data_IF_837813727670
#
_entry.id   IF_837813727670
#
_cell.length_a   1.000
_cell.length_b   1.000
_cell.length_c   1.000
_cell.angle_alpha   90.00
_cell.angle_beta   90.00
_cell.angle_gamma   90.00
#
_symmetry.space_group_name_H-M   'P 1'
#
loop_
_entity.id
_entity.type
_entity.pdbx_description
1 polymer ?
#
# COMPACT_ATOMS: atom_id res chain seq x y z
N UNK A 1 12.55 -12.52 -14.79
CA UNK A 1 11.14 -13.55 -14.42
C UNK A 1 11.15 -15.11 -14.40
N UNK A 2 10.98 -15.73 -13.49
CA UNK A 2 11.12 -17.06 -13.32
C UNK A 2 9.58 -17.68 -13.08
N UNK A 3 9.04 -18.55 -14.51
CA UNK A 3 8.46 -19.78 -14.43
C UNK A 3 8.99 -21.12 -14.21
N UNK A 4 8.34 -21.80 -12.52
CA UNK A 4 8.62 -22.84 -12.69
C UNK A 4 7.45 -23.92 -14.03
N UNK A 5 7.64 -25.42 -14.40
CA UNK A 5 6.54 -25.82 -14.42
C UNK A 5 7.22 -27.32 -15.21
N UNK A 6 6.72 -29.08 -15.41
CA UNK A 6 5.68 -28.98 -15.27
C UNK A 6 5.12 -30.15 -13.90
N UNK A 7 4.15 -30.14 -13.25
CA UNK A 7 2.77 -30.61 -13.92
C UNK A 7 1.39 -29.39 -13.75
N UNK A 8 0.13 -29.83 -14.48
CA UNK A 8 -1.28 -28.81 -14.26
C UNK A 8 -2.11 -29.13 -13.07
N UNK A 9 -3.07 -28.35 -12.96
CA UNK A 9 -3.39 -26.93 -13.82
C UNK A 9 -3.05 -25.69 -12.89
N UNK A 10 -3.44 -24.32 -13.49
CA UNK A 10 -3.76 -23.47 -12.85
C UNK A 10 -5.04 -23.01 -12.66
N UNK A 11 -5.93 -22.64 -11.41
CA UNK A 11 -6.83 -21.37 -11.47
C UNK A 11 -6.76 -20.83 -10.30
N UNK A 12 -6.36 -19.11 -11.45
CA UNK A 12 -6.57 -17.79 -10.54
C UNK A 12 -5.14 -17.86 -9.63
N UNK A 13 -4.87 -16.68 -9.88
CA UNK A 13 -3.64 -15.51 -8.84
C UNK A 13 -2.23 -16.92 -8.97
N UNK A 14 -1.59 -15.77 -9.94
CA UNK A 14 -0.16 -15.96 -10.00
C UNK A 14 0.74 -15.52 -8.66
N UNK A 15 1.04 -16.00 -7.82
CA UNK A 15 1.84 -15.40 -6.27
C UNK A 15 2.56 -14.48 -7.12
N UNK A 16 2.48 -13.22 -6.82
CA UNK A 16 3.33 -12.12 -6.17
C UNK A 16 4.22 -12.93 -4.99
N UNK A 17 5.64 -12.96 -5.24
CA UNK A 17 6.55 -13.41 -4.30
C UNK A 17 7.31 -12.22 -4.59
N UNK A 18 6.84 -11.87 -2.81
CA UNK A 18 8.52 -10.94 -2.23
C UNK A 18 9.39 -11.74 -2.46
N UNK A 19 10.49 -11.78 -2.78
CA UNK A 19 11.95 -12.14 -2.59
C UNK A 19 12.33 -12.33 -0.99
N UNK A 20 12.67 -13.03 -0.35
CA UNK A 20 13.07 -13.50 0.66
C UNK A 20 14.55 -12.25 1.22
N UNK A 21 15.24 -11.30 -0.34
CA UNK A 21 16.33 -10.68 0.09
C UNK A 21 16.16 -9.30 -0.38
N UNK A 22 14.52 -9.38 -0.37
CA UNK A 22 14.25 -7.64 -0.95
C UNK A 22 13.99 -6.71 -0.21
N UNK A 23 15.04 -5.92 0.28
CA UNK A 23 15.34 -5.47 1.52
C UNK A 23 14.08 -3.96 1.64
N UNK A 24 13.27 -3.94 0.54
CA UNK A 24 12.04 -3.06 0.56
C UNK A 24 10.70 -3.82 0.24
N UNK A 25 10.98 -4.94 0.34
CA UNK A 25 9.78 -5.69 0.44
C UNK A 25 9.08 -4.92 -1.21
N UNK A 26 9.57 -4.97 -2.47
CA UNK A 26 8.90 -4.93 -3.40
C UNK A 26 8.23 -6.20 -3.92
N UNK A 27 6.96 -5.98 -4.80
CA UNK A 27 6.58 -7.25 -5.21
C UNK A 27 6.97 -7.20 -6.85
N UNK A 28 7.79 -8.46 -6.34
CA UNK A 28 7.68 -8.84 -8.19
C UNK A 28 6.73 -10.30 -8.80
N UNK A 29 6.61 -9.95 -9.88
CA UNK A 29 5.72 -10.63 -10.96
C UNK A 29 6.65 -11.61 -12.11
N UNK A 30 6.89 -12.71 -12.10
CA UNK A 30 7.59 -13.26 -13.66
C UNK A 30 6.41 -12.88 -14.58
N UNK A 31 7.31 -12.14 -15.53
CA UNK A 31 6.68 -11.78 -16.85
C UNK A 31 7.32 -12.53 -17.53
N UNK A 32 6.71 -13.01 -19.02
CA UNK A 32 6.63 -13.67 -20.06
C UNK A 32 5.71 -13.44 -21.39
N UNK A 33 5.73 -13.29 -22.09
CA UNK A 33 4.61 -13.24 -23.22
C UNK A 33 4.66 -14.86 -23.92
N UNK A 34 5.22 -15.53 -23.51
CA UNK A 34 5.40 -17.07 -23.81
C UNK A 34 6.05 -17.01 -25.37
N UNK A 35 6.47 -16.34 -25.81
CA UNK A 35 7.16 -15.92 -27.04
C UNK A 35 8.81 -15.59 -27.34
N UNK A 36 9.08 -14.81 -26.14
CA UNK A 36 10.45 -14.38 -26.21
C UNK A 36 11.11 -15.01 -25.60
N UNK A 37 12.37 -15.42 -26.47
CA UNK A 37 13.37 -16.41 -25.30
C UNK A 37 14.07 -15.75 -24.31
N UNK A 38 13.90 -17.08 -23.72
CA UNK A 38 14.60 -16.68 -22.35
C UNK A 38 16.24 -16.95 -21.94
N UNK A 39 16.89 -16.38 -21.29
CA UNK A 39 18.45 -16.79 -21.07
C UNK A 39 18.91 -16.82 -19.51
N UNK A 40 19.38 -18.07 -19.21
CA UNK A 40 20.03 -17.90 -18.00
C UNK A 40 21.70 -17.32 -17.70
N UNK A 41 21.50 -16.42 -16.50
CA UNK A 41 22.81 -15.89 -16.10
C UNK A 41 23.37 -16.71 -15.62
N UNK A 42 25.11 -16.79 -16.10
CA UNK A 42 26.08 -17.82 -15.66
C UNK A 42 27.31 -16.91 -14.61
N UNK A 43 26.60 -15.19 -14.31
CA UNK A 43 27.42 -14.72 -13.33
C UNK A 43 26.79 -14.03 -12.33
N UNK A 44 26.79 -13.52 -11.17
CA UNK A 44 26.41 -13.22 -10.19
C UNK A 44 26.31 -11.82 -10.26
N UNK A 45 25.53 -11.02 -10.16
CA UNK A 45 25.44 -9.42 -9.90
C UNK A 45 25.54 -8.59 -8.47
N UNK A 46 26.52 -8.04 -7.96
CA UNK A 46 26.95 -7.07 -7.17
C UNK A 46 25.78 -5.94 -6.73
N UNK A 47 24.42 -6.33 -6.36
CA UNK A 47 23.15 -5.84 -6.21
C UNK A 47 23.49 -4.53 -5.65
N UNK A 48 24.24 -4.65 -4.35
CA UNK A 48 24.59 -3.25 -3.29
C UNK A 48 25.76 -2.46 -4.35
N UNK A 49 25.97 -2.42 -5.77
CA UNK A 49 26.34 -1.38 -6.34
C UNK A 49 24.96 -0.50 -7.03
N UNK A 50 23.87 -1.07 -6.92
CA UNK A 50 22.41 -0.15 -7.30
C UNK A 50 22.23 0.41 -6.42
N UNK A 51 21.36 1.77 -6.36
CA UNK A 51 21.41 2.81 -5.34
C UNK A 51 19.82 1.82 -4.57
N UNK A 52 18.88 1.35 -5.52
CA UNK A 52 18.04 0.76 -5.24
C UNK A 52 17.72 -0.32 -4.92
N UNK A 53 19.38 -0.95 -4.68
CA UNK A 53 19.52 -2.67 -4.59
C UNK A 53 18.53 -3.94 -4.51
N UNK A 54 18.39 -3.62 -5.93
CA UNK A 54 17.07 -4.84 -6.39
C UNK A 54 17.58 -6.39 -6.09
N UNK A 55 16.68 -7.52 -5.44
CA UNK A 55 17.29 -8.51 -5.51
C UNK A 55 18.21 -9.41 -6.72
N UNK A 56 18.89 -10.22 -5.62
CA UNK A 56 19.69 -10.52 -6.96
C UNK A 56 19.15 -11.97 -7.88
N UNK A 57 18.01 -12.41 -7.01
CA UNK A 57 17.14 -13.12 -7.99
C UNK A 57 16.48 -12.61 -9.40
N UNK A 58 16.88 -11.16 -9.65
CA UNK A 58 15.86 -11.12 -10.59
C UNK A 58 16.92 -10.91 -11.99
N UNK A 59 18.25 -10.89 -11.34
CA UNK A 59 19.25 -11.08 -12.73
C UNK A 59 19.42 -12.87 -12.80
N UNK A 60 18.67 -13.61 -12.04
CA UNK A 60 19.07 -15.24 -12.99
C UNK A 60 18.69 -15.32 -13.90
N UNK A 61 17.45 -14.64 -14.76
CA UNK A 61 17.00 -15.20 -16.14
C UNK A 61 16.53 -13.80 -16.77
N UNK A 62 17.16 -13.91 -17.88
CA UNK A 62 16.87 -12.59 -18.64
C UNK A 62 15.32 -12.70 -20.37
N UNK A 63 14.93 -11.50 -20.10
CA UNK A 63 14.39 -11.72 -21.94
C UNK A 63 15.34 -11.66 -22.92
N UNK A 64 15.59 -11.87 -23.84
CA UNK A 64 16.53 -11.73 -25.10
C UNK A 64 16.06 -11.90 -26.90
N UNK A 65 16.54 -11.11 -27.68
CA UNK A 65 16.47 -11.91 -28.74
C UNK A 65 17.39 -12.07 -29.48
N UNK A 66 17.13 -12.92 -30.64
CA UNK A 66 17.62 -13.09 -32.03
C UNK A 66 19.54 -11.72 -31.74
N UNK A 67 20.33 -12.15 -32.35
CA UNK A 67 21.48 -11.34 -33.02
C UNK A 67 21.18 -10.25 -34.02
N UNK A 68 21.32 -9.11 -33.68
CA UNK A 68 20.79 -8.03 -34.69
C UNK A 68 19.26 -7.54 -34.86
N UNK A 69 18.21 -8.29 -33.70
CA UNK A 69 17.04 -8.01 -33.91
C UNK A 69 16.74 -7.33 -32.51
N UNK A 70 15.65 -6.41 -32.70
CA UNK A 70 15.04 -5.98 -31.48
C UNK A 70 14.60 -6.32 -30.49
N UNK A 71 14.70 -6.09 -29.71
CA UNK A 71 13.47 -7.19 -28.20
C UNK A 71 12.33 -5.97 -28.12
N UNK A 72 11.53 -6.10 -28.66
CA UNK A 72 9.75 -5.23 -28.14
C UNK A 72 8.84 -6.02 -26.86
N UNK A 73 8.96 -5.73 -25.82
CA UNK A 73 8.26 -6.34 -25.06
C UNK A 73 7.01 -4.94 -24.72
N UNK A 74 5.83 -5.61 -24.25
CA UNK A 74 4.75 -4.89 -23.95
C UNK A 74 4.47 -5.04 -22.31
N UNK A 75 4.94 -4.23 -21.24
CA UNK A 75 5.29 -4.35 -19.75
C UNK A 75 5.00 -3.09 -19.59
N UNK A 76 4.31 -3.00 -18.26
CA UNK A 76 3.57 -3.82 -18.09
C UNK A 76 2.26 -4.52 -18.70
N UNK A 77 1.79 -5.90 -18.00
CA UNK A 77 0.57 -6.22 -19.05
C UNK A 77 -0.56 -5.60 -18.99
N UNK A 78 -0.79 -4.82 -17.42
CA UNK A 78 -1.65 -4.07 -17.48
C UNK A 78 -1.84 -2.48 -18.11
N UNK A 79 -3.01 -1.55 -18.73
CA UNK A 79 -2.29 -0.41 -18.59
C UNK A 79 -2.66 0.31 -18.19
N UNK A 80 -1.34 1.82 -17.88
CA UNK A 80 -0.93 2.77 -16.84
C UNK A 80 -2.08 3.42 -16.91
N UNK A 81 -2.24 4.46 -15.74
CA UNK A 81 -2.96 5.47 -15.86
C UNK A 81 -2.04 6.41 -15.78
N UNK A 82 -2.78 7.74 -17.01
CA UNK A 82 -1.71 8.86 -17.07
C UNK A 82 -0.89 9.62 -15.85
N UNK A 83 0.23 9.20 -15.76
CA UNK A 83 0.89 9.95 -14.56
C UNK A 83 2.44 10.18 -14.92
N UNK A 84 3.03 11.30 -13.77
CA UNK A 84 4.58 10.34 -14.00
C UNK A 84 5.35 9.12 -12.98
N UNK A 85 6.19 8.42 -13.80
CA UNK A 85 6.32 7.30 -13.10
C UNK A 85 8.48 7.65 -12.74
N UNK A 86 8.20 6.41 -11.67
CA UNK A 86 9.63 6.20 -11.50
C UNK A 86 9.32 4.68 -12.46
N UNK A 87 10.86 4.51 -13.17
CA UNK A 87 10.73 3.24 -14.32
C UNK A 87 12.46 3.37 -14.12
N UNK A 88 12.48 1.83 -13.75
CA UNK A 88 13.66 1.09 -13.58
C UNK A 88 13.98 0.53 -14.30
N UNK A 89 15.28 0.30 -15.12
CA UNK A 89 15.10 -1.37 -16.10
C UNK A 89 16.44 -1.93 -15.72
N UNK A 90 16.93 -3.24 -15.47
CA UNK A 90 17.51 -3.71 -15.50
C UNK A 90 18.34 -4.93 -16.46
N UNK A 91 19.69 -4.99 -16.60
CA UNK A 91 20.29 -6.04 -17.33
C UNK A 91 21.69 -6.59 -17.22
N UNK A 92 22.25 -7.65 -17.37
CA UNK A 92 23.16 -8.53 -17.62
C UNK A 92 23.76 -9.10 -18.63
N UNK A 93 24.71 -9.67 -19.13
CA UNK A 93 25.17 -10.14 -19.67
C UNK A 93 25.15 -11.53 -19.09
N UNK A 94 25.15 -12.23 -20.00
CA UNK A 94 24.24 -13.93 -19.31
C UNK A 94 25.69 -14.96 -19.70
N UNK A 95 26.05 -14.32 -20.25
CA UNK A 95 28.04 -15.50 -20.16
C UNK A 95 27.92 -15.66 -19.34
N UNK A 96 29.36 -16.53 -19.37
CA UNK A 96 30.84 -16.78 -18.48
C UNK A 96 31.29 -15.22 -18.33
N UNK A 97 31.74 -14.91 -17.57
CA UNK A 97 32.92 -13.52 -17.63
C UNK A 97 33.98 -13.70 -18.00
N UNK A 98 34.09 -12.37 -19.33
CA UNK A 98 35.17 -12.89 -20.09
C UNK A 98 35.01 -11.53 -21.02
N UNK A 99 36.26 -11.51 -21.97
CA UNK A 99 36.57 -10.08 -22.97
C UNK A 99 35.21 -9.71 -23.66
N UNK A 100 34.93 -10.86 -23.91
CA UNK A 100 33.77 -10.71 -25.01
C UNK A 100 32.36 -10.89 -24.47
N UNK A 101 32.46 -10.60 -23.38
CA UNK A 101 30.71 -10.83 -22.15
C UNK A 101 30.54 -9.33 -22.19
N UNK A 102 30.00 -8.87 -23.52
CA UNK A 102 29.33 -7.24 -23.26
C UNK A 102 28.15 -7.60 -24.71
N UNK A 103 27.49 -6.60 -24.66
CA UNK A 103 26.37 -6.29 -25.16
C UNK A 103 26.23 -4.79 -25.76
N UNK A 104 26.03 -4.07 -26.40
CA UNK A 104 25.83 -3.09 -26.91
C UNK A 104 24.25 -2.40 -27.61
N UNK A 105 23.45 -1.95 -27.06
CA UNK A 105 21.77 -1.22 -27.45
C UNK A 105 21.17 -0.12 -27.06
N UNK A 106 20.39 0.34 -27.96
CA UNK A 106 19.51 1.23 -27.35
C UNK A 106 18.35 0.88 -26.65
N UNK A 107 17.80 1.69 -25.77
CA UNK A 107 16.83 1.58 -25.37
C UNK A 107 15.62 2.29 -25.14
N UNK A 108 14.53 1.95 -25.37
CA UNK A 108 13.21 3.46 -25.47
C UNK A 108 11.70 2.91 -25.33
N UNK A 109 11.14 3.40 -24.58
CA UNK A 109 10.06 3.55 -23.98
C UNK A 109 8.88 4.45 -24.53
N UNK A 110 8.00 3.23 -25.50
CA UNK A 110 6.83 3.84 -25.92
C UNK A 110 7.18 4.58 -26.95
N UNK A 111 8.51 4.46 -27.92
CA UNK A 111 8.96 4.68 -28.90
C UNK A 111 9.96 6.17 -29.04
N UNK A 112 9.79 6.67 -27.44
CA UNK A 112 11.01 7.86 -27.03
C UNK A 112 12.16 7.26 -26.69
N UNK A 113 13.06 7.88 -26.70
CA UNK A 113 14.99 7.31 -26.54
C UNK A 113 14.47 7.35 -24.65
N UNK A 114 15.34 6.02 -24.28
CA UNK A 114 15.24 6.04 -23.00
C UNK A 114 16.51 6.35 -22.70
N UNK A 115 17.25 5.73 -23.39
CA UNK A 115 18.97 5.30 -23.03
C UNK A 115 19.63 5.22 -24.46
N UNK A 116 20.79 5.62 -25.21
CA UNK A 116 21.22 5.50 -25.79
C UNK A 116 22.80 4.79 -26.06
N UNK A 117 23.01 3.48 -26.62
CA UNK A 117 24.33 2.58 -26.70
C UNK A 117 24.55 2.23 -24.67
N UNK A 118 23.49 1.00 -24.30
CA UNK A 118 23.28 0.83 -23.09
C UNK A 118 24.65 0.27 -22.98
N UNK A 119 25.96 -0.39 -22.81
CA UNK A 119 27.14 -1.42 -22.94
C UNK A 119 26.90 -2.15 -21.59
N UNK A 120 26.49 -3.41 -21.91
CA UNK A 120 26.16 -4.35 -20.88
C UNK A 120 26.98 -5.70 -20.33
N UNK A 121 27.39 -5.99 -19.51
CA UNK A 121 28.39 -6.74 -18.97
C UNK A 121 27.88 -7.46 -17.89
N UNK A 122 28.32 -8.81 -17.43
CA UNK A 122 28.41 -9.69 -16.75
C UNK A 122 28.16 -9.03 -15.51
N UNK A 123 28.68 -7.52 -15.38
CA UNK A 123 28.69 -7.01 -13.47
C UNK A 123 27.38 -6.35 -13.74
N UNK A 124 26.48 -6.38 -14.39
CA UNK A 124 25.35 -5.64 -14.73
C UNK A 124 24.68 -4.80 -14.50
N UNK A 125 23.88 -3.79 -15.16
CA UNK A 125 23.46 -2.46 -15.65
C UNK A 125 22.12 -1.89 -15.23
N UNK A 126 21.90 -0.95 -14.78
CA UNK A 126 20.76 -0.24 -14.41
C UNK A 126 20.38 0.99 -15.45
N UNK A 127 19.43 1.20 -15.77
CA UNK A 127 18.93 2.71 -16.14
C UNK A 127 17.85 2.96 -15.75
N UNK A 128 17.36 3.99 -15.31
CA UNK A 128 16.60 4.99 -14.81
C UNK A 128 15.63 6.54 -15.03
N UNK A 129 14.43 6.48 -14.81
CA UNK A 129 14.00 7.49 -15.03
C UNK A 129 13.28 7.73 -14.02
N UNK A 130 13.79 9.19 -13.02
CA UNK A 130 12.81 9.38 -12.11
C UNK A 130 11.72 10.30 -12.32
N UNK A 131 11.21 10.48 -13.06
CA UNK A 131 9.80 11.27 -13.98
C UNK A 131 9.31 11.15 -15.43
N UNK A 132 9.33 9.42 -15.43
CA UNK A 132 9.13 9.12 -16.76
C UNK A 132 7.52 9.51 -17.17
N UNK A 133 6.81 10.07 -18.06
CA UNK A 133 5.80 9.87 -18.64
C UNK A 133 5.11 9.06 -19.12
N UNK A 134 4.08 8.04 -18.34
CA UNK A 134 3.45 6.78 -18.63
C UNK A 134 1.89 6.86 -19.15
N UNK A 135 1.51 6.39 -20.01
CA UNK A 135 -0.20 6.30 -19.93
C UNK A 135 -0.47 5.11 -20.67
N UNK A 136 -1.83 4.98 -20.46
CA UNK A 136 -2.34 3.24 -20.83
C UNK A 136 -1.08 2.13 -21.17
N UNK A 137 -1.09 2.04 -22.32
CA UNK A 137 -0.06 0.08 -22.68
C UNK A 137 1.49 0.91 -22.70
N UNK A 138 2.30 0.30 -22.12
CA UNK A 138 3.72 0.58 -22.46
C UNK A 138 4.76 -0.29 -23.05
N UNK A 139 5.26 -0.30 -23.74
CA UNK A 139 6.09 -0.48 -24.86
C UNK A 139 7.35 -0.52 -24.30
N UNK A 140 8.42 -1.04 -24.19
CA UNK A 140 10.04 -1.13 -24.04
C UNK A 140 10.32 -2.07 -25.31
N UNK A 141 11.47 -1.03 -25.99
CA UNK A 141 12.16 -1.39 -27.07
C UNK A 141 13.42 -1.31 -26.47
N UNK A 142 14.65 -2.55 -26.77
CA UNK A 142 16.11 -2.56 -27.33
C UNK A 142 16.72 -3.05 -28.48
N UNK A 143 17.00 -1.98 -29.11
CA UNK A 143 17.73 -1.96 -30.48
C UNK A 143 18.86 -2.74 -30.19
N UNK A 144 19.58 -3.17 -30.48
CA UNK A 144 20.99 -3.92 -30.44
C UNK A 144 21.98 -2.86 -31.61
N UNK A 145 23.40 -2.28 -31.34
CA UNK A 145 24.07 -2.17 -31.80
C UNK A 145 24.52 -2.72 -33.26
N UNK A 146 25.03 -1.98 -34.47
CA UNK A 146 25.28 -2.78 -35.32
C UNK A 146 26.72 -4.22 -34.98
N UNK A 147 27.65 -3.63 -34.51
CA UNK A 147 28.93 -4.59 -33.90
C UNK A 147 28.29 -5.25 -33.06
N UNK A 148 26.59 -5.07 -31.71
CA UNK A 148 26.74 -5.89 -30.83
C UNK A 148 26.86 -7.70 -31.18
N UNK A 149 27.69 -8.34 -30.27
CA UNK A 149 27.76 -9.80 -30.68
C UNK A 149 26.54 -10.47 -30.47
N UNK A 150 25.88 -10.18 -29.47
CA UNK A 150 24.89 -10.91 -29.31
C UNK A 150 23.54 -9.77 -29.50
N UNK A 151 22.17 -10.03 -29.43
CA UNK A 151 21.11 -9.70 -29.21
C UNK A 151 21.03 -8.66 -28.36
N UNK A 152 20.06 -7.75 -28.09
CA UNK A 152 19.91 -7.39 -26.50
C UNK A 152 19.11 -8.56 -25.12
N UNK A 153 19.55 -7.66 -24.24
CA UNK A 153 18.67 -8.81 -22.75
C UNK A 153 18.30 -8.02 -22.12
N UNK A 154 17.36 -8.07 -21.09
CA UNK A 154 16.59 -7.60 -20.00
C UNK A 154 15.93 -8.75 -18.88
N UNK A 155 16.71 -8.48 -18.22
CA UNK A 155 16.60 -9.16 -16.64
C UNK A 155 14.93 -8.79 -15.90
N UNK A 156 15.13 -7.57 -15.64
CA UNK A 156 13.86 -7.16 -14.72
C UNK A 156 13.27 -5.53 -15.16
N UNK A 157 12.38 -4.98 -14.55
CA UNK A 157 11.96 -3.77 -14.82
C UNK A 157 11.10 -3.72 -13.81
N UNK A 158 11.42 -2.54 -13.11
CA UNK A 158 10.69 -1.68 -11.69
C UNK A 158 9.66 -0.71 -12.30
N UNK A 159 8.78 -0.10 -11.60
CA UNK A 159 7.72 0.74 -11.93
C UNK A 159 6.79 1.10 -10.76
N UNK A 160 6.95 2.21 -10.48
CA UNK A 160 6.50 3.06 -9.31
C UNK A 160 5.64 4.05 -10.08
N UNK A 161 4.09 3.98 -9.69
CA UNK A 161 3.56 5.91 -9.71
C UNK A 161 4.07 6.90 -8.96
N UNK A 162 4.07 7.85 -9.74
CA UNK A 162 4.89 9.26 -8.88
C UNK A 162 3.58 9.77 -8.43
N UNK A 163 3.23 10.13 -7.71
CA UNK A 163 2.15 10.64 -7.14
C UNK A 163 2.55 12.53 -6.88
N UNK A 164 2.23 13.37 -7.56
CA UNK A 164 2.92 14.58 -7.00
C UNK A 164 2.37 14.60 -5.57
N UNK A 165 2.91 15.10 -4.57
CA UNK A 165 2.39 15.37 -3.42
C UNK A 165 1.55 16.19 -3.47
N UNK A 166 0.15 16.58 -3.55
CA UNK A 166 -0.83 17.23 -3.58
C UNK A 166 -1.55 17.57 -2.05
N UNK A 167 -0.80 16.74 -1.40
CA UNK A 167 -1.19 16.81 0.16
C UNK A 167 -0.42 15.58 0.88
N UNK A 168 -0.75 15.78 2.18
CA UNK A 168 0.32 14.55 3.00
C UNK A 168 -1.03 14.60 4.07
N UNK A 169 -1.58 13.23 4.54
CA UNK A 169 -2.39 13.49 6.00
C UNK A 169 -1.55 14.14 6.86
N UNK A 170 -2.43 14.97 7.79
CA UNK A 170 -1.38 15.27 9.09
C UNK A 170 -0.95 14.14 9.51
N UNK A 171 0.53 14.71 10.25
CA UNK A 171 1.15 13.37 11.13
C UNK A 171 0.77 12.76 12.06
N UNK A 172 0.01 13.68 13.16
CA UNK A 172 -1.13 13.27 14.26
C UNK A 172 -2.08 12.25 13.70
N UNK A 173 -2.55 12.14 12.55
CA UNK A 173 -3.83 11.15 12.11
C UNK A 173 -3.09 10.10 11.85
N UNK A 174 -1.66 10.42 10.97
CA UNK A 174 -1.18 9.12 10.58
C UNK A 174 -0.72 8.07 11.67
N UNK A 175 -0.24 8.95 12.92
CA UNK A 175 0.60 7.86 14.16
C UNK A 175 -1.02 7.40 14.82
N UNK A 176 -2.00 8.82 14.75
CA UNK A 176 -3.33 7.55 15.70
C UNK A 176 -4.15 6.54 14.44
N UNK A 177 -4.08 6.46 13.32
CA UNK A 177 -4.76 5.30 12.31
C UNK A 177 -3.82 4.40 12.59
N UNK A 178 -2.68 4.77 12.10
CA UNK A 178 -1.39 3.51 12.48
C UNK A 178 -1.38 2.77 13.85
N UNK A 179 -1.81 3.13 14.87
CA UNK A 179 -2.04 2.59 15.95
C UNK A 179 -2.91 2.03 16.31
N UNK A 180 -4.09 2.72 15.77
CA UNK A 180 -5.48 1.98 15.82
C UNK A 180 -5.14 0.37 14.33
N UNK A 181 -5.11 1.12 13.43
CA UNK A 181 -4.51 -0.20 12.51
C UNK A 181 -3.76 -1.51 13.36
N UNK A 182 -3.04 -1.09 14.34
CA UNK A 182 -2.06 -2.14 14.92
C UNK A 182 -2.56 -2.64 16.39
N UNK A 183 -3.80 -2.16 16.46
CA UNK A 183 -4.69 -2.67 17.99
C UNK A 183 -5.99 -3.24 17.12
N UNK A 184 -5.88 -3.46 15.99
CA UNK A 184 -6.88 -4.37 15.11
C UNK A 184 -6.82 -5.73 14.91
N UNK A 185 -7.22 -7.11 15.34
CA UNK A 185 -6.73 -8.36 14.62
C UNK A 185 -6.99 -8.26 13.48
N UNK A 186 -8.05 -8.00 12.61
CA UNK A 186 -8.29 -7.67 11.32
C UNK A 186 -8.54 -6.55 10.79
N UNK A 187 -8.04 -5.81 10.58
CA UNK A 187 -8.34 -4.61 10.26
C UNK A 187 -8.33 -4.44 8.45
N UNK A 188 -8.96 -3.89 7.68
CA UNK A 188 -9.05 -3.66 6.47
C UNK A 188 -7.74 -3.87 5.75
N UNK A 189 -7.64 -4.81 4.70
CA UNK A 189 -6.37 -4.90 3.91
C UNK A 189 -5.80 -4.20 3.25
N UNK A 190 -5.93 -2.73 3.03
CA UNK A 190 -5.81 -1.72 2.54
C UNK A 190 -5.69 -0.24 3.61
N UNK A 191 -5.50 -0.79 4.53
CA UNK A 191 -4.56 0.22 6.11
C UNK A 191 -3.71 -0.01 6.02
N UNK A 192 -3.00 0.84 5.03
CA UNK A 192 -1.06 0.65 5.03
C UNK A 192 -0.75 1.90 4.06
N UNK A 193 0.15 2.92 4.27
CA UNK A 193 0.63 3.55 3.69
C UNK A 193 -0.46 5.15 4.57
N UNK A 194 -0.54 6.16 3.63
CA UNK A 194 -1.18 7.50 3.76
C UNK A 194 -3.01 7.12 4.18
N UNK A 195 -3.57 7.27 5.28
CA UNK A 195 -4.87 7.70 5.71
C UNK A 195 -5.74 8.18 4.79
N UNK A 196 -5.37 8.92 4.25
CA UNK A 196 -6.30 10.16 3.58
C UNK A 196 -5.81 9.81 1.58
N UNK A 197 -4.59 9.39 1.50
CA UNK A 197 -4.15 9.93 0.00
C UNK A 197 -3.64 8.86 -0.59
N UNK A 198 -3.74 8.75 -1.92
CA UNK A 198 -4.00 9.72 -2.99
C UNK A 198 -5.44 10.11 -2.71
N UNK A 199 -5.82 11.03 -2.77
CA UNK A 199 -7.67 11.74 -3.05
C UNK A 199 -8.23 10.72 -3.78
N UNK A 200 -9.76 10.81 -3.06
CA UNK A 200 -10.29 9.35 -3.77
C UNK A 200 -9.92 8.22 -3.69
N UNK A 201 -8.59 7.49 -2.81
CA UNK A 201 -8.22 6.34 -2.27
C UNK A 201 -7.81 6.44 -1.01
N UNK A 202 -8.43 7.30 0.04
CA UNK A 202 -8.57 7.33 0.84
C UNK A 202 -8.82 5.13 1.78
N UNK A 203 -8.06 5.66 3.08
CA UNK A 203 -8.27 3.88 3.71
C UNK A 203 -9.76 3.43 4.26
N UNK A 204 -9.89 2.43 3.34
CA UNK A 204 -11.52 1.64 3.92
C UNK A 204 -12.42 2.29 4.94
N UNK A 205 -13.54 2.66 4.50
CA UNK A 205 -13.83 3.30 6.02
C UNK A 205 -13.45 4.30 6.99
N UNK A 206 -12.56 5.21 6.21
CA UNK A 206 -11.98 6.37 6.48
C UNK A 206 -12.06 7.35 5.49
N UNK A 207 -13.25 8.53 6.14
CA UNK A 207 -13.33 9.95 4.93
C UNK A 207 -12.68 10.90 6.10
N UNK A 208 -11.50 11.52 4.88
CA UNK A 208 -11.16 13.19 5.61
C UNK A 208 -11.35 14.19 4.64
N UNK A 209 -11.19 15.26 5.18
CA UNK A 209 -11.34 16.43 4.46
C UNK A 209 -9.96 16.75 3.29
N UNK A 210 -10.63 17.21 1.98
CA UNK A 210 -9.82 17.61 1.06
C UNK A 210 -8.60 18.85 1.15
N UNK A 211 -8.62 19.21 2.14
CA UNK A 211 -7.42 20.35 2.30
C UNK A 211 -5.78 18.99 2.08
N UNK A 212 -5.09 20.67 1.71
CA UNK A 212 -3.34 19.39 1.34
C UNK A 212 -3.05 18.86 2.75
N UNK A 213 -3.06 19.41 3.53
CA UNK A 213 -2.88 18.96 5.09
C UNK A 213 -4.30 17.78 5.16
N UNK A 214 -4.48 16.66 4.49
CA UNK A 214 -5.00 15.97 5.05
C UNK A 214 -5.83 15.76 6.58
N UNK A 215 -6.95 15.83 7.09
CA UNK A 215 -7.61 15.07 8.54
C UNK A 215 -8.32 14.27 8.27
N UNK A 216 -7.93 13.45 9.27
CA UNK A 216 -9.12 12.34 8.94
C UNK A 216 -10.53 12.75 10.02
N UNK A 217 -11.79 12.79 9.44
CA UNK A 217 -13.02 13.31 9.85
C UNK A 217 -13.41 12.47 10.24
N UNK A 218 -13.85 10.87 9.61
CA UNK A 218 -14.98 9.97 9.85
C UNK A 218 -14.11 9.07 9.81
N UNK A 219 -14.68 7.76 10.57
CA UNK A 219 -14.48 6.00 10.45
C UNK A 219 -15.33 5.38 10.96
N UNK A 220 -15.92 4.75 9.76
CA UNK A 220 -17.11 4.01 9.76
C UNK A 220 -16.46 2.87 8.91
N UNK A 221 -16.50 1.60 10.16
CA UNK A 221 -16.29 0.23 9.80
C UNK A 221 -17.29 -0.78 10.17
N UNK A 222 -18.34 -0.04 10.13
CA UNK A 222 -19.77 -1.06 10.84
C UNK A 222 -20.00 -2.13 9.29
N UNK A 223 -19.85 -3.34 10.52
CA UNK A 223 -20.19 -4.82 10.25
C UNK A 223 -18.73 -5.34 9.07
N UNK A 224 -17.40 -4.40 9.59
CA UNK A 224 -16.26 -5.50 9.14
C UNK A 224 -15.52 -6.38 9.59
N UNK A 225 -16.30 -6.79 10.55
CA UNK A 225 -15.82 -8.08 11.60
C UNK A 225 -14.33 -7.61 11.97
N UNK A 226 -14.12 -6.79 12.49
CA UNK A 226 -12.59 -6.11 12.91
C UNK A 226 -12.71 -6.68 14.09
N UNK A 227 -11.89 -7.27 14.63
CA UNK A 227 -11.56 -7.82 16.81
C UNK A 227 -10.97 -6.98 16.68
N UNK A 228 -10.02 -7.36 18.61
CA UNK A 228 -9.00 -6.43 19.49
C UNK A 228 -9.38 -5.55 20.06
N UNK A 229 -8.81 -4.68 20.47
CA UNK A 229 -9.37 -3.03 20.78
C UNK A 229 -9.04 -2.10 20.27
N UNK A 230 -9.85 -0.96 20.81
CA UNK A 230 -9.81 0.34 20.18
C UNK A 230 -8.59 0.55 21.35
N UNK A 231 -7.42 1.04 20.19
CA UNK A 231 -6.16 2.40 21.11
C UNK A 231 -6.64 3.49 21.29
N UNK A 232 -6.41 3.65 22.61
CA UNK A 232 -5.99 5.48 23.26
C UNK A 232 -5.59 6.19 22.05
N UNK A 233 -4.95 6.39 21.39
CA UNK A 233 -4.19 6.49 20.12
C UNK A 233 -5.17 7.28 19.24
N UNK A 234 -6.49 6.48 19.61
CA UNK A 234 -7.51 7.67 18.60
C UNK A 234 -7.91 8.67 19.41
N UNK A 235 -7.37 9.39 20.12
CA UNK A 235 -7.67 10.53 21.11
C UNK A 235 -6.92 11.46 19.77
N UNK A 236 -5.79 10.96 19.24
CA UNK A 236 -5.64 11.59 18.33
C UNK A 236 -5.71 11.94 16.91
N UNK A 237 -7.19 11.38 16.65
CA UNK A 237 -7.90 11.99 15.50
C UNK A 237 -8.51 13.24 15.89
N UNK A 238 -7.97 14.52 15.99
CA UNK A 238 -8.78 15.70 16.77
C UNK A 238 -9.66 16.02 16.29
N UNK A 239 -9.73 15.59 14.74
CA UNK A 239 -10.64 16.56 13.13
C UNK A 239 -11.92 15.37 13.20
N UNK A 240 -11.58 14.30 13.96
CA UNK A 240 -12.87 13.50 13.65
C UNK A 240 -14.21 13.88 14.75
N UNK A 241 -15.40 14.14 13.52
CA UNK A 241 -16.64 14.05 13.72
C UNK A 241 -17.51 12.74 13.93
N UNK A 242 -16.82 12.04 13.27
CA UNK A 242 -18.02 10.54 13.27
C UNK A 242 -17.25 9.41 13.74
N UNK A 243 -17.29 8.37 14.23
CA UNK A 243 -16.61 7.18 14.75
C UNK A 243 -17.46 6.41 14.71
N UNK A 244 -17.67 5.44 13.71
CA UNK A 244 -18.68 4.54 13.57
C UNK A 244 -18.24 3.16 13.54
N UNK A 245 -17.96 1.99 14.93
CA UNK A 245 -17.88 0.60 14.89
C UNK A 245 -18.53 -0.56 15.33
N UNK A 246 -19.99 -0.11 14.76
CA UNK A 246 -20.88 -0.75 14.93
C UNK A 246 -20.94 -2.54 14.27
N UNK A 247 -21.18 -3.52 15.09
CA UNK A 247 -21.51 -4.89 14.58
C UNK A 247 -19.97 -5.45 14.19
N UNK A 248 -19.42 -5.42 15.27
CA UNK A 248 -17.54 -5.90 15.07
C UNK A 248 -17.58 -6.65 16.32
N UNK A 249 -16.50 -7.31 16.74
CA UNK A 249 -15.52 -8.03 17.48
C UNK A 249 -14.81 -7.11 18.54
N UNK A 250 -14.82 -6.16 18.83
CA UNK A 250 -13.84 -5.41 19.33
C UNK A 250 -13.93 -6.07 20.95
N UNK A 251 -12.94 -5.37 21.83
CA UNK A 251 -12.89 -5.84 23.40
C UNK A 251 -12.28 -4.98 24.02
N UNK A 252 -12.15 -5.61 25.55
CA UNK A 252 -11.26 -4.15 26.36
C UNK A 252 -12.11 -3.07 26.24
N UNK A 253 -11.58 -1.67 27.16
CA UNK A 253 -12.13 -0.65 27.16
C UNK A 253 -12.15 0.59 26.27
N UNK A 254 -13.93 1.11 26.50
CA UNK A 254 -13.49 2.66 25.62
C UNK A 254 -12.63 3.13 25.99
N UNK A 255 -10.99 3.53 25.19
CA UNK A 255 -10.95 4.41 25.48
C UNK A 255 -10.94 5.93 26.03
N UNK A 256 -9.70 6.73 26.71
CA UNK A 256 -10.22 8.38 26.95
C UNK A 256 -10.29 8.57 25.22
N UNK A 257 -11.37 9.92 25.08
CA UNK A 257 -11.46 10.69 24.26
C UNK A 257 -11.87 12.10 24.34
N UNK A 258 -11.08 12.15 25.27
CA UNK A 258 -10.98 14.31 25.96
C UNK A 258 -10.44 14.75 24.63
N UNK A 259 -9.53 14.83 23.97
CA UNK A 259 -9.29 15.58 23.03
C UNK A 259 -10.39 15.86 21.74
N UNK A 260 -11.21 14.72 21.62
CA UNK A 260 -11.84 15.03 20.33
C UNK A 260 -12.92 15.72 20.37
N UNK A 261 -12.72 16.75 20.44
CA UNK A 261 -13.87 18.31 20.70
C UNK A 261 -14.88 18.38 19.63
N UNK A 262 -14.52 17.95 18.18
CA UNK A 262 -15.35 17.86 16.97
C UNK A 262 -16.09 16.45 16.82
N UNK A 263 -16.27 15.49 17.81
CA UNK A 263 -16.78 14.40 17.63
C UNK A 263 -18.46 14.63 18.17
N UNK A 264 -18.87 14.25 17.13
CA UNK A 264 -20.21 14.21 17.11
C UNK A 264 -21.56 13.02 17.20
N UNK A 265 -20.43 11.95 16.85
CA UNK A 265 -21.42 10.88 16.66
C UNK A 265 -20.84 9.35 17.28
N UNK A 266 -20.73 8.14 18.17
CA UNK A 266 -20.04 7.51 18.56
C UNK A 266 -21.13 6.83 18.48
N UNK A 267 -20.56 5.60 17.70
CA UNK A 267 -21.69 4.20 17.66
C UNK A 267 -20.14 3.17 17.99
N UNK A 268 -20.97 3.00 18.99
CA UNK A 268 -20.08 1.05 19.26
C UNK A 268 -20.64 0.03 19.94
N UNK A 269 -21.80 0.08 19.17
CA UNK A 269 -23.03 -0.71 19.67
C UNK A 269 -22.49 -2.04 19.38
N UNK A 270 -23.21 -3.00 19.41
CA UNK A 270 -23.28 -4.58 19.04
C UNK A 270 -21.44 -5.12 18.95
N UNK A 271 -20.81 -4.93 20.01
CA UNK A 271 -19.66 -5.35 20.37
C UNK A 271 -19.44 -6.42 22.08
N UNK A 272 -18.18 -6.79 21.79
CA UNK A 272 -17.69 -6.89 23.38
C UNK A 272 -16.62 -6.31 24.35
N UNK A 273 -17.24 -5.11 24.19
CA UNK A 273 -16.22 -3.61 24.91
C UNK A 273 -16.67 -3.92 26.38
N UNK A 274 -15.65 -3.98 27.47
CA UNK A 274 -15.94 -4.29 28.76
C UNK A 274 -15.14 -2.64 29.49
N UNK A 275 -15.74 -3.09 30.94
CA UNK A 275 -15.38 -1.70 31.30
C UNK A 275 -16.13 -0.73 31.67
N UNK A 276 -15.58 0.92 32.34
CA UNK A 276 -16.85 1.34 32.57
C UNK A 276 -16.90 2.69 31.28
N UNK A 277 -17.68 3.56 31.19
CA UNK A 277 -17.84 4.35 30.73
C UNK A 277 -16.60 5.52 30.87
N UNK A 278 -16.26 6.06 30.13
CA UNK A 278 -15.23 7.36 30.72
C UNK A 278 -15.55 8.22 30.69
N UNK A 279 -15.29 8.91 31.83
CA UNK A 279 -16.30 10.22 32.20
C UNK A 279 -16.08 11.22 31.02
N UNK A 280 -14.76 11.45 30.39
CA UNK A 280 -14.93 12.77 29.30
C UNK A 280 -15.75 12.22 28.15
N UNK A 281 -16.67 10.94 27.78
CA UNK A 281 -17.52 11.02 26.91
C UNK A 281 -18.44 12.23 26.86
N UNK A 282 -18.82 12.48 28.81
CA UNK A 282 -19.84 13.89 28.90
C UNK A 282 -19.32 15.17 28.67
N UNK A 283 -17.75 15.09 28.88
CA UNK A 283 -17.09 16.45 28.67
C UNK A 283 -17.30 16.78 27.30
N UNK A 284 -17.68 16.26 25.99
CA UNK A 284 -17.65 16.46 24.99
C UNK A 284 -18.96 17.46 24.65
N UNK A 285 -18.47 18.22 24.21
CA UNK A 285 -20.01 19.59 24.44
C UNK A 285 -20.75 19.32 22.85
N UNK A 286 -20.08 18.95 21.79
CA UNK A 286 -20.53 18.65 19.84
C UNK A 286 -21.16 17.32 20.29
N UNK A 287 -21.05 16.01 20.92
CA UNK A 287 -21.25 14.54 21.01
C UNK A 287 -22.34 14.72 20.94
N UNK A 288 -23.54 14.28 19.78
CA UNK A 288 -25.35 14.48 20.28
C UNK A 288 -25.35 12.72 19.77
N UNK A 289 -24.91 11.92 20.04
CA UNK A 289 -25.22 10.40 19.52
C UNK A 289 -24.26 9.47 20.06
N UNK A 290 -24.48 8.63 21.23
CA UNK A 290 -23.60 8.08 21.94
C UNK A 290 -24.76 6.79 21.98
N UNK A 291 -24.13 5.41 20.83
CA UNK A 291 -24.75 4.14 21.34
C UNK A 291 -23.41 3.45 21.83
N UNK A 292 -23.95 2.86 22.57
CA UNK A 292 -22.85 1.66 23.07
C UNK A 292 -23.66 0.45 23.95
N UNK A 293 -24.89 0.24 23.29
CA UNK A 293 -25.65 -0.89 23.95
C UNK A 293 -25.12 -2.48 23.01
N UNK A 294 -26.01 -3.57 23.43
CA UNK A 294 -25.29 -5.21 23.28
C UNK A 294 -23.82 -5.06 23.32
N UNK A 295 -23.16 -4.64 25.18
CA UNK A 295 -21.87 -4.84 24.86
C UNK A 295 -21.60 -4.95 26.36
N UNK A 296 -20.51 -5.76 27.04
CA UNK A 296 -20.12 -6.30 27.95
C UNK A 296 -20.07 -4.77 29.29
N UNK A 297 -20.30 -3.50 29.32
CA UNK A 297 -19.88 -2.39 29.73
C UNK A 297 -20.06 -2.44 31.23
N UNK A 298 -19.83 -1.93 32.10
CA UNK A 298 -19.55 -2.21 33.53
C UNK A 298 -19.56 -1.28 34.30
N UNK A 299 -20.19 -1.22 35.74
CA UNK A 299 -20.04 0.08 36.38
C UNK A 299 -21.11 1.01 36.29
N UNK A 300 -20.84 2.42 37.26
CA UNK A 300 -21.66 3.08 37.34
C UNK A 300 -21.51 4.42 35.80
N UNK A 301 -23.17 4.89 35.38
CA UNK A 301 -23.09 6.05 34.46
C UNK A 301 -22.44 7.48 34.71
N UNK A 302 -21.28 7.58 34.07
CA UNK A 302 -20.62 8.60 34.98
C UNK A 302 -21.77 10.60 35.00
N UNK A 303 -21.55 10.70 36.33
CA UNK A 303 -22.74 12.10 35.79
C UNK A 303 -22.44 12.91 34.86
N UNK A 304 -21.58 12.97 34.19
CA UNK A 304 -21.40 14.24 33.62
C UNK A 304 -22.09 13.95 31.93
N UNK A 305 -22.24 12.12 32.11
CA UNK A 305 -23.03 11.57 30.48
C UNK A 305 -24.38 11.52 31.39
N UNK A 306 -24.70 11.28 32.50
CA UNK A 306 -26.25 10.92 32.90
C UNK A 306 -26.81 12.51 32.66
N UNK A 307 -25.70 13.74 33.18
CA UNK A 307 -26.61 14.89 33.61
C UNK A 307 -27.06 15.63 32.24
N UNK A 308 -26.25 14.97 31.25
CA UNK A 308 -26.17 15.86 29.91
C UNK A 308 -27.58 15.02 29.00
N UNK A 309 -27.46 13.77 29.72
CA UNK A 309 -28.69 13.04 28.77
C UNK A 309 -29.77 13.51 29.27
N UNK A 310 -30.30 13.74 30.84
CA UNK A 310 -31.39 14.28 31.24
C UNK A 310 -31.56 16.08 31.25
N UNK A 311 -30.70 16.94 30.50
CA UNK A 311 -30.36 18.03 30.29
C UNK A 311 -30.69 18.45 29.01
N UNK A 312 -30.33 17.61 28.00
CA UNK A 312 -29.94 18.01 26.71
C UNK A 312 -30.54 17.64 25.66
N UNK A 313 -31.87 17.97 25.18
CA UNK A 313 -32.96 17.29 24.35
C UNK A 313 -31.90 16.92 22.77
N UNK A 314 -30.96 17.37 22.43
CA UNK A 314 -30.09 16.64 21.44
C UNK A 314 -29.32 15.79 21.43
N UNK A 315 -28.81 15.22 22.32
CA UNK A 315 -27.96 14.34 23.30
C UNK A 315 -28.95 13.13 23.51
N UNK A 316 -28.79 12.61 22.30
CA UNK A 316 -28.92 10.68 22.06
C UNK A 316 -28.25 9.63 22.64
N UNK A 317 -28.33 9.45 24.07
CA UNK A 317 -27.84 8.08 24.61
C UNK A 317 -28.46 6.91 24.44
N UNK A 318 -27.73 5.62 24.41
CA UNK A 318 -28.71 4.07 24.00
C UNK A 318 -27.12 3.51 24.64
N UNK A 319 -27.66 2.65 25.85
CA UNK A 319 -26.71 1.90 26.32
C UNK A 319 -27.27 0.59 26.67
N UNK A 320 -28.94 0.34 26.56
CA UNK A 320 -29.33 -1.10 27.25
C UNK A 320 -30.09 -0.90 25.59
N UNK A 321 -29.91 -2.56 25.21
CA UNK A 321 -29.84 -3.85 26.52
C UNK A 321 -28.06 -4.23 26.54
N UNK A 322 -27.87 -5.10 26.73
CA UNK A 322 -26.58 -5.82 27.05
C UNK A 322 -25.84 -5.38 27.88
N UNK A 323 -25.47 -4.24 28.26
CA UNK A 323 -23.95 -3.68 29.27
C UNK A 323 -24.75 -3.76 30.87
N UNK A 324 -24.38 -3.92 32.02
CA UNK A 324 -24.31 -4.07 33.05
C UNK A 324 -24.16 -2.79 33.44
N UNK A 325 -24.59 -1.58 33.09
CA UNK A 325 -24.06 0.02 34.14
C UNK A 325 -25.95 0.37 34.84
N UNK A 326 -25.27 1.00 35.96
CA UNK A 326 -26.14 1.64 36.87
C UNK A 326 -26.15 3.51 37.08
#
# INVERSE_FOLDING_TARGET
MVRRRPDRPCRAECARSSYPGDRFNRYWEPYGDGSTPVVESQASVATEAFWNKPPEAVFRQGLTARRGKSLDLQWPPAPLPAASYYLALYFQDNRAPSALSWRVFDVAVNGQLFFAGLNVSTAGSMVYGAAWLLSGQTRITLTPAPDSPVGPVINAAELMMVVPLGGRTHPRDVIGMEALARGFLNPPSDWRGDPCLPKGTSWTGVTCNEDPLARVIAINLTNYRVGGSISDHIANLTAVSSIWLVGNNLTGPIPDMSPLHHLASLHLEDNGLTGPLPESLGSLTRLQELSVQNNNLQGSIPSSIRNRAMGDISFRFKYTPGNNLS
#
